data_IF_373777403047
#
_entry.id   IF_373777403047
#
_cell.length_a   1.000
_cell.length_b   1.000
_cell.length_c   1.000
_cell.angle_alpha   90.00
_cell.angle_beta   90.00
_cell.angle_gamma   90.00
#
_symmetry.space_group_name_H-M   'P 1'
#
loop_
_entity.id
_entity.type
_entity.pdbx_description
1 polymer ?
#
# COMPACT_ATOMS: atom_id res chain seq x y z
N UNK A 1 -60.74 4.54 33.44
CA UNK A 1 -60.11 2.95 33.74
C UNK A 1 -60.96 2.83 32.81
N UNK A 2 -60.63 2.22 31.58
CA UNK A 2 -60.84 1.01 30.44
C UNK A 2 -60.21 0.44 29.98
N UNK A 3 -59.07 -0.45 30.70
CA UNK A 3 -58.61 -1.29 29.69
C UNK A 3 -58.74 -2.22 28.63
N UNK A 4 -58.44 -1.76 26.99
CA UNK A 4 -58.74 -3.30 26.37
C UNK A 4 -57.69 -4.15 26.32
N UNK A 5 -57.59 -5.07 26.84
CA UNK A 5 -56.84 -6.26 26.16
C UNK A 5 -56.81 -6.72 25.46
N UNK A 6 -55.71 -6.70 24.21
CA UNK A 6 -55.68 -7.44 22.99
C UNK A 6 -54.93 -8.81 23.15
N UNK A 7 -55.61 -9.52 23.04
CA UNK A 7 -55.66 -10.73 22.97
C UNK A 7 -54.70 -11.39 21.39
N UNK A 8 -53.22 -11.46 21.43
CA UNK A 8 -52.88 -12.20 20.22
C UNK A 8 -53.50 -13.26 20.01
N UNK A 9 -53.99 -13.74 19.40
CA UNK A 9 -54.21 -15.03 18.77
C UNK A 9 -52.75 -15.28 17.79
N UNK A 10 -51.97 -16.33 17.78
CA UNK A 10 -51.08 -16.83 16.98
C UNK A 10 -50.95 -17.17 15.41
N UNK A 11 -52.04 -16.68 15.16
CA UNK A 11 -52.58 -17.61 13.70
C UNK A 11 -53.28 -16.00 12.82
N UNK A 12 -52.56 -15.66 12.50
CA UNK A 12 -52.76 -14.50 11.44
C UNK A 12 -51.49 -14.12 10.55
N UNK A 13 -50.88 -14.79 9.99
CA UNK A 13 -49.79 -14.87 9.00
C UNK A 13 -50.86 -14.63 7.39
N UNK A 14 -51.02 -13.79 7.22
CA UNK A 14 -51.65 -13.40 5.66
C UNK A 14 -50.50 -13.48 4.76
N UNK A 15 -51.30 -13.28 3.33
CA UNK A 15 -50.13 -13.73 2.32
C UNK A 15 -49.38 -12.49 2.11
N UNK A 16 -49.66 -11.20 2.45
CA UNK A 16 -48.71 -10.11 2.62
C UNK A 16 -47.87 -9.70 2.74
N UNK A 17 -47.48 -10.56 3.84
CA UNK A 17 -46.24 -10.78 5.00
C UNK A 17 -44.56 -11.44 4.18
N UNK A 18 -45.32 -11.49 2.86
CA UNK A 18 -43.88 -12.05 1.99
C UNK A 18 -43.94 -11.56 1.08
N UNK A 19 -44.26 -10.25 1.29
CA UNK A 19 -44.17 -8.91 0.53
C UNK A 19 -43.68 -7.41 0.86
N UNK A 20 -43.25 -7.88 2.25
CA UNK A 20 -43.06 -6.24 3.15
C UNK A 20 -41.34 -6.29 2.57
N UNK A 21 -40.55 -5.43 1.93
CA UNK A 21 -39.51 -5.40 1.42
C UNK A 21 -38.62 -5.68 3.17
N UNK A 22 -37.84 -6.58 3.38
CA UNK A 22 -36.80 -6.82 4.55
C UNK A 22 -36.42 -5.49 4.91
N UNK A 23 -36.80 -5.32 6.47
CA UNK A 23 -36.05 -3.99 7.00
C UNK A 23 -34.73 -3.92 6.69
N UNK A 24 -34.65 -2.69 6.51
CA UNK A 24 -33.61 -1.77 6.19
C UNK A 24 -31.80 -2.33 7.19
N UNK A 25 -32.63 -2.39 8.41
CA UNK A 25 -31.67 -2.88 9.41
C UNK A 25 -30.78 -4.35 9.61
N UNK A 26 -31.52 -4.95 8.92
CA UNK A 26 -31.10 -6.51 8.40
C UNK A 26 -29.97 -6.51 7.42
N UNK A 27 -30.24 -5.89 6.37
CA UNK A 27 -29.15 -5.91 5.22
C UNK A 27 -28.11 -4.96 6.24
N UNK A 28 -27.90 -4.14 6.83
CA UNK A 28 -26.81 -3.48 7.32
C UNK A 28 -26.22 -4.01 8.32
N UNK A 29 -26.73 -5.16 9.24
CA UNK A 29 -26.06 -5.77 9.87
C UNK A 29 -25.23 -7.07 8.83
N UNK A 30 -25.78 -7.56 8.07
CA UNK A 30 -25.30 -8.41 7.09
C UNK A 30 -23.92 -7.98 6.40
N UNK A 31 -24.21 -6.13 6.10
CA UNK A 31 -22.87 -5.75 5.39
C UNK A 31 -22.17 -5.53 6.58
N UNK A 32 -21.93 -5.31 7.51
CA UNK A 32 -21.30 -5.69 8.56
C UNK A 32 -19.97 -6.17 8.81
N UNK A 33 -21.16 -7.27 8.91
CA UNK A 33 -20.32 -9.14 9.61
C UNK A 33 -19.24 -9.25 7.81
N UNK A 34 -20.07 -9.45 6.75
CA UNK A 34 -19.49 -9.57 5.60
C UNK A 34 -17.73 -9.06 5.18
N UNK A 35 -18.19 -7.33 5.84
CA UNK A 35 -16.98 -6.21 5.78
C UNK A 35 -16.00 -6.92 6.90
N UNK A 36 -16.71 -6.98 7.96
CA UNK A 36 -15.43 -7.99 9.26
C UNK A 36 -14.92 -9.37 8.44
N UNK A 37 -15.70 -10.14 8.23
CA UNK A 37 -15.01 -11.64 7.40
C UNK A 37 -13.94 -11.16 6.22
N UNK A 38 -14.53 -10.36 5.55
CA UNK A 38 -13.40 -9.89 4.66
C UNK A 38 -12.17 -9.40 5.32
N UNK A 39 -12.51 -8.22 5.75
CA UNK A 39 -11.00 -7.37 6.43
C UNK A 39 -10.52 -8.82 7.34
N UNK A 40 -11.16 -9.57 7.92
CA UNK A 40 -10.43 -10.65 8.67
C UNK A 40 -9.50 -11.22 7.77
N UNK A 41 -10.29 -11.81 7.03
CA UNK A 41 -9.92 -13.09 5.75
C UNK A 41 -8.28 -12.44 5.35
N UNK A 42 -8.58 -11.49 4.92
CA UNK A 42 -7.00 -10.08 4.43
C UNK A 42 -5.67 -10.39 5.22
N UNK A 43 -6.16 -11.33 6.39
CA UNK A 43 -4.58 -11.36 7.07
C UNK A 43 -4.31 -12.44 6.77
N UNK A 44 -4.67 -13.41 7.48
CA UNK A 44 -4.12 -15.23 6.81
C UNK A 44 -4.43 -15.08 5.40
N UNK A 45 -4.53 -14.51 4.38
CA UNK A 45 -4.55 -14.90 2.86
C UNK A 45 -3.49 -14.11 2.74
N UNK A 46 -2.49 -13.37 3.57
CA UNK A 46 -1.56 -12.10 3.14
C UNK A 46 -1.87 -10.82 2.38
N UNK A 47 -3.28 -10.96 2.04
CA UNK A 47 -3.59 -9.66 0.85
C UNK A 47 -3.33 -8.31 1.60
N UNK A 48 -2.95 -7.96 2.86
CA UNK A 48 -2.88 -6.82 3.38
C UNK A 48 -2.16 -5.85 1.76
N UNK A 49 -0.88 -6.23 1.76
CA UNK A 49 0.04 -5.53 0.24
C UNK A 49 -0.99 -5.28 -0.37
N UNK A 50 -2.00 -6.21 -1.16
CA UNK A 50 -2.43 -5.45 -1.81
C UNK A 50 -3.41 -5.40 -1.98
N UNK A 51 -4.38 -5.29 -0.49
CA UNK A 51 -5.38 -3.97 -0.01
C UNK A 51 -4.92 -2.94 -0.03
N UNK A 52 -3.95 -2.61 0.67
CA UNK A 52 -2.83 -1.09 0.99
C UNK A 52 -2.61 -0.77 -0.41
N UNK A 53 -2.21 -1.38 -1.30
CA UNK A 53 -1.59 -0.99 -2.59
C UNK A 53 -2.95 -0.38 -3.44
N UNK A 54 -3.77 -1.02 -3.22
CA UNK A 54 -5.01 -0.64 -3.91
C UNK A 54 -6.01 0.29 -3.66
N UNK A 55 -5.93 0.32 -2.19
CA UNK A 55 -6.27 1.70 -1.57
C UNK A 55 -5.58 2.93 -1.77
N UNK A 56 -4.12 2.89 -1.56
CA UNK A 56 -3.23 4.25 -1.84
C UNK A 56 -3.48 4.59 -3.05
N UNK A 57 -3.78 4.09 -4.27
CA UNK A 57 -4.12 3.94 -5.82
C UNK A 57 -5.28 4.84 -6.16
N UNK A 58 -6.37 3.58 -5.41
CA UNK A 58 -7.78 4.33 -5.67
C UNK A 58 -8.12 5.93 -4.61
N UNK A 59 -7.14 6.15 -3.59
CA UNK A 59 -7.35 7.43 -2.84
C UNK A 59 -6.61 8.14 -3.52
N UNK A 60 -5.28 8.46 -4.06
CA UNK A 60 -4.79 8.89 -4.94
C UNK A 60 -5.09 9.34 -5.81
N UNK A 61 -6.06 8.81 -6.92
CA UNK A 61 -6.50 9.15 -8.21
C UNK A 61 -7.49 10.19 -7.35
N UNK A 62 -8.52 9.97 -6.52
CA UNK A 62 -9.63 10.47 -6.19
C UNK A 62 -8.95 12.43 -5.13
N UNK A 63 -7.68 12.31 -4.67
CA UNK A 63 -7.13 12.82 -3.79
C UNK A 63 -6.73 13.98 -5.38
N UNK A 64 -5.58 13.68 -6.21
CA UNK A 64 -5.66 14.65 -7.02
C UNK A 64 -6.25 15.27 -7.87
N UNK A 65 -7.50 14.08 -8.40
CA UNK A 65 -8.87 15.04 -9.07
C UNK A 65 -9.59 16.00 -8.25
N UNK A 66 -9.68 15.58 -6.99
CA UNK A 66 -9.73 17.11 -6.25
C UNK A 66 -9.15 18.03 -6.04
N UNK A 67 -7.76 17.58 -6.00
CA UNK A 67 -6.48 19.30 -6.14
C UNK A 67 -6.70 19.92 -7.24
N UNK A 68 -6.84 18.99 -8.39
CA UNK A 68 -6.80 19.60 -9.75
C UNK A 68 -7.92 20.82 -9.73
N UNK A 69 -9.42 20.06 -9.68
CA UNK A 69 -10.57 20.91 -9.18
C UNK A 69 -10.48 21.90 -8.43
N UNK A 70 -9.96 22.17 -7.62
CA UNK A 70 -9.22 23.21 -6.74
C UNK A 70 -8.75 24.06 -7.25
N UNK A 71 -7.63 23.89 -8.05
CA UNK A 71 -6.93 24.62 -9.16
C UNK A 71 -7.12 25.21 -10.18
N UNK A 72 -8.75 25.22 -10.83
CA UNK A 72 -9.45 26.04 -11.56
C UNK A 72 -9.69 25.84 -12.88
N UNK A 73 -9.59 24.47 -12.92
CA UNK A 73 -9.62 23.95 -14.66
C UNK A 73 -10.80 24.10 -14.91
N UNK A 74 -11.59 24.83 -15.51
CA UNK A 74 -13.10 25.25 -15.90
C UNK A 74 -13.22 24.41 -17.02
N UNK A 75 -13.71 22.67 -17.41
CA UNK A 75 -14.23 22.46 -17.92
C UNK A 75 -14.18 20.22 -17.38
N UNK A 76 -15.39 19.81 -18.02
CA UNK A 76 -15.77 18.27 -17.56
C UNK A 76 -14.27 17.43 -18.25
N UNK A 77 -13.57 18.30 -19.23
CA UNK A 77 -12.15 17.64 -20.02
C UNK A 77 -11.06 17.85 -19.05
N UNK A 78 -10.84 18.76 -17.53
CA UNK A 78 -9.57 18.95 -16.69
C UNK A 78 -10.17 17.47 -15.51
N UNK A 79 -11.48 17.10 -15.39
CA UNK A 79 -11.36 16.09 -14.70
C UNK A 79 -10.94 14.79 -15.48
N UNK A 80 -11.17 14.60 -16.80
CA UNK A 80 -10.72 13.42 -18.00
C UNK A 80 -9.23 13.57 -17.52
N UNK A 81 -8.57 14.65 -18.22
CA UNK A 81 -7.15 15.03 -17.72
C UNK A 81 -6.01 14.69 -16.75
N UNK A 82 -6.48 15.04 -15.85
CA UNK A 82 -6.45 14.31 -14.29
C UNK A 82 -6.37 13.21 -14.49
N UNK A 83 -7.63 12.36 -14.33
CA UNK A 83 -8.00 10.90 -13.92
C UNK A 83 -6.74 10.28 -15.17
N UNK A 84 -6.71 10.77 -16.40
CA UNK A 84 -5.66 10.21 -17.25
C UNK A 84 -4.28 10.65 -16.88
N UNK A 85 -3.84 11.29 -16.58
CA UNK A 85 -1.89 11.24 -15.99
C UNK A 85 -1.97 10.79 -14.74
N UNK A 86 -3.02 10.80 -14.18
CA UNK A 86 -2.83 9.18 -12.72
C UNK A 86 -2.76 8.21 -13.49
N UNK A 87 -4.04 7.50 -14.29
CA UNK A 87 -3.85 6.14 -14.95
C UNK A 87 -2.44 5.94 -15.78
N UNK A 88 -2.01 7.28 -16.28
CA UNK A 88 -1.16 7.05 -17.27
C UNK A 88 0.23 6.86 -15.93
N UNK A 89 0.39 7.49 -15.26
CA UNK A 89 1.37 7.65 -13.98
C UNK A 89 1.45 6.05 -13.21
N UNK A 90 0.60 5.93 -13.15
CA UNK A 90 0.67 4.52 -12.14
C UNK A 90 0.46 3.45 -13.19
N UNK A 91 0.50 3.47 -14.39
CA UNK A 91 0.32 2.50 -15.22
C UNK A 91 2.16 2.38 -16.08
N UNK A 92 2.66 3.57 -15.64
CA UNK A 92 4.19 3.67 -15.94
C UNK A 92 5.04 3.07 -15.04
N UNK A 93 4.60 3.36 -13.99
CA UNK A 93 4.70 2.90 -12.53
C UNK A 93 5.02 1.32 -12.47
N UNK A 94 3.95 1.04 -12.76
CA UNK A 94 3.70 -0.39 -13.05
C UNK A 94 4.61 -1.18 -14.26
N UNK A 95 5.02 -0.30 -15.41
CA UNK A 95 5.74 -0.55 -16.78
C UNK A 95 7.54 -0.88 -16.41
N UNK A 96 7.39 0.54 -14.78
CA UNK A 96 8.86 0.45 -14.57
C UNK A 96 9.01 -0.86 -13.86
N UNK A 97 8.42 -0.96 -12.58
CA UNK A 97 8.80 -2.01 -11.77
C UNK A 97 8.17 -3.09 -11.97
N UNK A 98 7.36 -3.61 -13.32
CA UNK A 98 7.83 -4.85 -13.92
C UNK A 98 9.01 -4.85 -14.70
N UNK A 99 9.36 -4.08 -15.27
CA UNK A 99 10.60 -4.01 -16.34
C UNK A 99 11.66 -4.30 -15.21
N UNK A 100 11.96 -3.41 -14.01
CA UNK A 100 12.84 -4.01 -12.85
C UNK A 100 12.95 -5.03 -12.49
N UNK A 101 11.73 -6.14 -12.17
CA UNK A 101 11.75 -7.23 -11.85
C UNK A 101 12.03 -8.01 -13.02
N UNK A 102 12.07 -7.61 -14.41
CA UNK A 102 12.44 -8.45 -15.18
C UNK A 102 14.35 -8.52 -15.41
N UNK A 103 14.53 -7.46 -15.17
CA UNK A 103 15.72 -7.07 -15.29
C UNK A 103 16.79 -7.35 -14.21
N UNK A 104 15.99 -7.89 -13.50
CA UNK A 104 16.71 -8.08 -12.36
C UNK A 104 16.84 -9.66 -12.14
N UNK A 105 15.69 -10.52 -12.68
CA UNK A 105 15.47 -11.80 -13.10
C UNK A 105 16.43 -12.03 -14.29
N UNK A 106 16.38 -11.61 -15.25
CA UNK A 106 17.58 -11.39 -16.52
C UNK A 106 19.22 -11.16 -15.96
N UNK A 107 19.58 -10.60 -14.63
CA UNK A 107 20.84 -10.60 -14.15
C UNK A 107 21.06 -11.54 -13.96
N UNK A 108 21.45 -12.82 -14.67
CA UNK A 108 21.88 -14.16 -14.70
C UNK A 108 23.68 -13.80 -14.34
N UNK A 109 24.30 -13.26 -14.08
CA UNK A 109 25.69 -12.57 -13.38
C UNK A 109 25.81 -12.28 -12.54
N UNK A 110 25.89 -13.03 -11.01
CA UNK A 110 26.75 -12.16 -9.90
C UNK A 110 27.67 -12.22 -10.56
N UNK A 111 28.20 -12.68 -11.47
CA UNK A 111 29.76 -12.39 -12.36
C UNK A 111 29.75 -10.49 -12.21
N UNK A 112 28.68 -9.87 -12.93
CA UNK A 112 28.96 -8.77 -13.22
C UNK A 112 28.22 -7.26 -11.94
N UNK A 113 27.83 -7.93 -11.39
CA UNK A 113 27.51 -7.81 -9.92
C UNK A 113 28.69 -7.36 -9.09
N UNK A 114 29.35 -8.58 -9.36
CA UNK A 114 30.78 -9.25 -8.06
C UNK A 114 31.96 -7.86 -8.95
N UNK A 115 31.82 -8.31 -10.59
CA UNK A 115 33.01 -7.20 -11.30
C UNK A 115 32.93 -5.28 -11.01
N UNK A 116 31.64 -5.41 -10.49
CA UNK A 116 31.06 -3.66 -10.21
C UNK A 116 31.46 -3.51 -8.88
N UNK A 117 31.22 -4.55 -7.66
CA UNK A 117 31.69 -4.96 -6.71
C UNK A 117 33.37 -4.75 -6.62
N UNK A 118 33.54 -5.29 -7.10
CA UNK A 118 35.76 -4.85 -7.30
C UNK A 118 35.87 -4.09 -7.45
N UNK A 119 35.27 -3.22 -8.75
CA UNK A 119 35.80 -1.64 -8.76
C UNK A 119 35.22 -0.88 -7.86
N UNK A 120 34.09 -1.10 -7.64
CA UNK A 120 33.81 -0.22 -5.85
C UNK A 120 34.72 -0.13 -4.68
N UNK A 121 35.13 -1.56 -4.28
CA UNK A 121 35.86 -1.53 -2.95
C UNK A 121 37.35 -1.35 -3.16
N UNK A 122 38.12 -1.30 -4.01
CA UNK A 122 39.29 -0.55 -4.41
C UNK A 122 39.25 0.54 -4.62
N UNK A 123 37.77 1.77 -5.25
CA UNK A 123 37.78 2.91 -4.59
C UNK A 123 37.17 3.17 -3.04
N UNK A 124 36.45 2.20 -2.48
CA UNK A 124 36.42 2.26 -0.33
C UNK A 124 37.49 2.40 0.31
N UNK A 125 38.51 1.41 -0.27
CA UNK A 125 39.63 1.17 0.29
C UNK A 125 40.93 2.22 0.70
N UNK A 126 40.68 3.31 -0.68
CA UNK A 126 41.25 4.65 -0.67
C UNK A 126 40.54 5.78 -0.01
N UNK A 127 39.87 5.33 0.90
CA UNK A 127 38.78 6.44 1.53
C UNK A 127 38.56 6.14 2.74
N UNK A 128 39.13 4.75 3.32
CA UNK A 128 38.74 4.24 4.77
C UNK A 128 40.08 4.71 5.56
N UNK A 129 39.67 4.64 6.67
CA UNK A 129 41.34 4.97 7.71
C UNK A 129 41.56 3.60 8.02
N UNK A 130 43.15 3.97 8.44
CA UNK A 130 43.79 2.36 8.54
C UNK A 130 43.65 1.54 9.36
N UNK A 131 42.50 2.07 10.42
CA UNK A 131 42.28 1.10 11.62
C UNK A 131 40.70 0.46 11.11
N UNK A 132 40.24 0.34 10.30
CA UNK A 132 38.84 -0.66 9.76
C UNK A 132 40.00 -1.37 8.30
N UNK A 133 41.03 -1.07 7.51
CA UNK A 133 41.71 -1.28 6.66
C UNK A 133 42.34 -3.02 7.46
N UNK A 134 42.95 -2.90 8.75
CA UNK A 134 43.18 -3.94 9.44
C UNK A 134 42.12 -5.01 9.52
N UNK A 135 41.25 -4.99 9.41
CA UNK A 135 39.94 -5.86 9.90
C UNK A 135 39.31 -6.54 8.46
N UNK A 136 39.79 -5.47 6.99
CA UNK A 136 39.35 -6.45 5.94
C UNK A 136 39.72 -7.17 5.90
N UNK A 137 39.61 -8.27 4.80
CA UNK A 137 40.53 -8.95 4.07
C UNK A 137 41.55 -9.01 3.20
N UNK A 138 42.85 -8.91 2.99
CA UNK A 138 43.66 -8.35 2.63
C UNK A 138 43.68 -8.58 0.83
N UNK A 139 42.92 -10.12 0.10
CA UNK A 139 42.67 -10.29 -0.79
C UNK A 139 41.09 -9.92 -1.41
N UNK A 140 40.82 -9.43 -2.37
CA UNK A 140 39.62 -9.89 -3.09
C UNK A 140 39.32 -11.25 -2.99
N UNK A 141 39.75 -12.08 -3.45
CA UNK A 141 39.67 -13.52 -3.70
C UNK A 141 38.73 -14.07 -2.13
N UNK A 142 39.74 -13.90 -0.87
CA UNK A 142 39.48 -14.62 0.21
C UNK A 142 37.75 -13.22 0.85
N UNK A 143 37.52 -11.95 0.39
CA UNK A 143 36.57 -11.68 0.85
C UNK A 143 35.54 -11.98 -0.10
N UNK A 144 35.72 -12.58 -1.39
CA UNK A 144 34.90 -13.47 -2.53
C UNK A 144 34.05 -14.73 -1.81
N UNK A 145 35.44 -15.17 -1.21
CA UNK A 145 35.34 -16.77 -0.37
C UNK A 145 34.79 -16.74 0.93
N UNK A 146 34.70 -15.53 1.61
CA UNK A 146 34.22 -15.53 3.12
C UNK A 146 32.74 -15.04 2.66
N UNK A 147 32.06 -13.88 1.69
CA UNK A 147 30.55 -14.23 0.92
C UNK A 147 30.12 -15.04 0.28
N UNK A 148 30.66 -15.84 -0.41
CA UNK A 148 29.90 -17.00 -1.22
C UNK A 148 29.47 -17.95 0.41
N UNK A 149 30.92 -17.97 1.12
CA UNK A 149 30.11 -19.27 2.22
C UNK A 149 29.63 -18.81 3.05
N UNK A 150 29.02 -17.64 3.49
CA UNK A 150 28.29 -16.74 3.96
C UNK A 150 26.59 -17.00 3.48
N UNK A 151 26.65 -16.52 1.79
CA UNK A 151 25.79 -16.43 1.22
C UNK A 151 25.27 -18.14 0.82
N UNK A 152 26.42 -18.93 0.87
CA UNK A 152 25.90 -20.78 0.85
C UNK A 152 25.28 -21.27 2.74
N UNK A 153 25.58 -20.93 3.63
CA UNK A 153 25.23 -20.87 4.81
C UNK A 153 23.59 -20.38 5.33
N UNK A 154 23.63 -19.32 4.36
CA UNK A 154 21.93 -18.26 4.27
C UNK A 154 21.36 -18.62 3.62
N UNK A 155 21.72 -19.60 2.42
CA UNK A 155 21.08 -19.32 1.42
C UNK A 155 19.47 -19.97 1.28
N UNK A 156 19.39 -20.79 2.13
CA UNK A 156 18.01 -21.45 2.59
C UNK A 156 17.20 -19.86 3.01
N UNK A 157 17.55 -19.43 4.19
CA UNK A 157 17.16 -18.37 4.54
C UNK A 157 16.88 -17.24 3.63
N UNK A 158 17.64 -16.71 3.11
CA UNK A 158 17.64 -15.60 1.50
C UNK A 158 16.69 -16.58 0.35
N UNK A 159 16.60 -17.90 0.42
CA UNK A 159 16.23 -18.29 -0.29
C UNK A 159 14.04 -18.15 -0.26
N UNK A 160 13.77 -18.51 1.32
CA UNK A 160 12.82 -17.68 1.71
C UNK A 160 12.39 -16.64 1.80
N UNK A 161 13.13 -16.00 2.00
CA UNK A 161 12.62 -14.01 2.74
C UNK A 161 12.93 -14.03 1.09
N UNK A 162 13.27 -14.05 -0.14
CA UNK A 162 13.13 -13.51 -1.62
C UNK A 162 11.98 -14.39 -2.02
N UNK A 163 11.38 -15.35 -1.36
CA UNK A 163 10.04 -16.04 -1.89
C UNK A 163 9.21 -15.48 -1.22
N UNK A 164 8.93 -15.07 -0.26
CA UNK A 164 7.82 -14.62 0.71
C UNK A 164 7.71 -12.52 0.53
N UNK A 165 9.12 -12.18 -0.42
CA UNK A 165 9.25 -10.88 -0.74
C UNK A 165 9.29 -10.38 -2.09
N UNK A 166 9.12 -11.80 -2.93
CA UNK A 166 8.54 -11.67 -4.30
C UNK A 166 6.75 -12.32 -4.41
N UNK A 167 6.40 -12.53 -3.78
CA UNK A 167 5.24 -12.80 -3.30
C UNK A 167 4.17 -11.75 -2.67
N UNK A 168 4.97 -10.92 -2.20
CA UNK A 168 4.42 -9.82 -1.35
C UNK A 168 4.18 -8.64 -2.42
N UNK A 169 5.16 -8.70 -2.89
CA UNK A 169 5.30 -7.74 -4.48
C UNK A 169 4.35 -8.30 -5.65
N UNK A 170 4.40 -9.37 -5.59
CA UNK A 170 3.11 -9.97 -6.93
C UNK A 170 1.87 -9.44 -5.41
N UNK A 171 0.99 -9.59 -4.86
CA UNK A 171 0.24 -8.87 -4.02
C UNK A 171 -0.02 -7.61 -4.19
N UNK A 172 1.09 -6.66 -3.98
CA UNK A 172 0.90 -5.17 -4.32
C UNK A 172 0.60 -4.65 -5.74
N UNK A 173 1.48 -5.76 -6.76
CA UNK A 173 1.35 -5.36 -8.07
C UNK A 173 -0.07 -5.90 -8.49
N UNK A 174 -0.86 -6.80 -8.25
CA UNK A 174 -2.51 -6.70 -8.14
C UNK A 174 -3.42 -5.90 -7.41
N UNK A 175 -2.84 -5.65 -6.55
CA UNK A 175 -3.36 -4.40 -5.82
C UNK A 175 -3.69 -3.17 -6.46
N UNK A 176 -2.68 -2.96 -7.17
CA UNK A 176 -2.02 -1.86 -7.85
C UNK A 176 -3.33 -1.57 -8.67
N UNK A 177 -3.26 -2.78 -9.66
CA UNK A 177 -3.77 -2.76 -10.77
C UNK A 177 -5.60 -2.97 -10.26
N UNK A 178 -6.00 -3.22 -9.62
CA UNK A 178 -7.55 -3.70 -8.76
C UNK A 178 -7.89 -2.09 -8.60
N UNK A 179 -6.77 -1.08 -7.81
CA UNK A 179 -7.18 -0.28 -7.57
C UNK A 179 -7.45 0.70 -8.59
N UNK A 180 -6.64 0.92 -9.65
CA UNK A 180 -6.69 1.68 -10.84
C UNK A 180 -8.40 1.15 -11.67
N UNK A 181 -8.75 0.10 -11.59
CA UNK A 181 -10.01 -0.15 -12.20
C UNK A 181 -11.10 0.68 -11.24
N UNK A 182 -11.20 -0.08 -10.45
CA UNK A 182 -12.07 0.53 -9.13
C UNK A 182 -12.24 2.35 -9.30
N UNK A 183 -10.81 2.66 -9.14
CA UNK A 183 -11.22 4.32 -9.62
C UNK A 183 -11.31 4.75 -11.24
N UNK A 184 -11.30 4.04 -11.88
CA UNK A 184 -12.36 4.30 -13.10
C UNK A 184 -13.19 3.92 -13.09
N UNK A 185 -13.85 2.95 -12.43
CA UNK A 185 -15.24 2.64 -12.40
C UNK A 185 -16.63 3.48 -11.81
N UNK A 186 -15.61 4.08 -10.73
CA UNK A 186 -16.36 4.86 -9.79
C UNK A 186 -16.91 6.39 -10.84
N UNK A 187 -16.41 6.29 -11.84
CA UNK A 187 -16.65 7.48 -12.82
C UNK A 187 -17.74 7.83 -13.61
N UNK A 188 -18.16 6.81 -13.77
CA UNK A 188 -19.67 6.37 -14.44
C UNK A 188 -21.12 6.36 -13.48
N UNK A 189 -21.96 6.86 -14.32
CA UNK A 189 -22.92 6.54 -13.58
C UNK A 189 -23.47 5.65 -13.45
N UNK A 190 -23.90 5.03 -11.86
CA UNK A 190 -24.15 3.83 -11.44
C UNK A 190 -26.00 3.56 -11.86
N UNK A 191 -26.08 2.81 -12.61
CA UNK A 191 -27.84 2.13 -12.15
C UNK A 191 -27.88 1.69 -10.95
N UNK A 192 -29.73 1.99 -10.42
CA UNK A 192 -29.77 1.68 -9.23
C UNK A 192 -29.77 0.30 -8.54
N UNK A 193 -28.33 0.07 -7.53
CA UNK A 193 -28.10 -0.73 -6.73
C UNK A 193 -29.07 -0.82 -6.04
N UNK A 194 -29.54 -2.40 -5.67
CA UNK A 194 -29.97 -3.36 -4.80
C UNK A 194 -29.23 -3.14 -3.52
N UNK A 195 -30.51 -3.27 -2.11
CA UNK A 195 -30.33 -2.62 -1.22
C UNK A 195 -28.89 -3.32 -0.47
N UNK A 196 -28.44 -4.66 -0.36
CA UNK A 196 -27.41 -5.13 0.10
C UNK A 196 -26.03 -4.47 -0.70
N UNK A 197 -26.06 -4.04 -1.81
CA UNK A 197 -25.06 -3.58 -2.84
C UNK A 197 -24.78 -2.60 -2.43
N UNK A 198 -25.83 -1.97 -2.18
CA UNK A 198 -26.12 -0.42 -1.49
C UNK A 198 -24.74 -0.23 -0.30
N UNK A 199 -25.49 -1.28 0.53
CA UNK A 199 -25.01 -0.74 1.85
C UNK A 199 -23.25 -1.68 1.93
N UNK A 200 -23.23 -2.32 1.07
CA UNK A 200 -21.65 -2.90 1.11
C UNK A 200 -20.97 -2.00 0.39
N UNK A 201 -21.11 -0.74 -0.90
CA UNK A 201 -20.65 0.15 -0.72
C UNK A 201 -20.26 1.52 -0.04
N UNK A 202 -21.09 1.38 0.93
CA UNK A 202 -20.80 2.59 1.70
C UNK A 202 -19.98 1.97 2.69
N UNK A 203 -20.02 0.59 2.92
CA UNK A 203 -18.93 -0.14 4.18
C UNK A 203 -17.60 -0.49 3.35
N UNK A 204 -17.30 -0.23 1.91
CA UNK A 204 -15.97 -0.46 0.99
C UNK A 204 -15.85 1.58 1.44
N UNK A 205 -16.68 2.18 1.01
CA UNK A 205 -16.46 4.17 1.42
C UNK A 205 -15.57 4.35 2.73
N UNK A 206 -16.55 3.89 3.70
CA UNK A 206 -15.72 3.83 5.12
C UNK A 206 -14.75 3.39 5.52
N UNK A 207 -14.11 2.51 4.48
CA UNK A 207 -12.39 1.59 4.76
C UNK A 207 -11.59 2.38 4.02
N UNK A 208 -11.99 3.17 2.93
CA UNK A 208 -10.72 3.86 2.13
C UNK A 208 -10.53 5.40 3.07
N UNK A 209 -11.91 5.99 3.33
CA UNK A 209 -11.94 6.89 4.41
C UNK A 209 -11.46 6.78 5.83
N UNK A 210 -11.33 5.83 6.10
CA UNK A 210 -10.81 5.29 7.08
C UNK A 210 -8.80 5.06 7.25
N UNK A 211 -8.68 4.40 5.95
CA UNK A 211 -7.55 4.77 5.31
C UNK A 211 -7.21 6.05 5.12
N UNK A 212 -7.67 6.72 4.44
CA UNK A 212 -7.42 7.77 4.05
C UNK A 212 -7.04 8.62 5.16
N UNK A 213 -7.82 8.48 6.34
CA UNK A 213 -7.72 9.88 7.45
C UNK A 213 -6.18 8.86 8.43
N UNK A 214 -5.73 7.98 8.07
CA UNK A 214 -4.86 7.21 8.97
C UNK A 214 -3.60 7.72 8.31
N UNK A 215 -3.28 7.45 7.04
CA UNK A 215 -2.21 8.27 5.98
C UNK A 215 -2.21 9.46 6.25
N UNK A 216 -2.95 10.36 6.18
CA UNK A 216 -2.67 12.14 6.46
C UNK A 216 -1.99 12.65 7.71
N UNK A 217 -2.93 11.42 8.89
CA UNK A 217 -2.04 11.81 10.09
C UNK A 217 -0.70 11.16 10.45
N UNK A 218 -0.42 10.44 9.47
CA UNK A 218 1.26 9.90 9.80
C UNK A 218 1.79 10.74 8.82
N UNK A 219 1.20 11.07 7.59
CA UNK A 219 2.36 12.35 7.40
C UNK A 219 2.80 12.98 7.48
N UNK A 220 1.47 13.88 8.50
CA UNK A 220 1.66 14.56 9.59
C UNK A 220 2.44 14.51 10.48
N UNK A 221 2.67 13.49 11.24
CA UNK A 221 3.49 13.08 12.32
C UNK A 221 4.80 12.82 11.65
N UNK A 222 4.90 12.22 10.76
CA UNK A 222 6.48 11.69 9.90
C UNK A 222 6.99 13.23 9.65
N UNK A 223 6.33 14.09 9.05
CA UNK A 223 6.63 15.38 8.91
C UNK A 223 7.32 16.27 10.38
N UNK A 224 7.06 16.07 11.38
CA UNK A 224 7.22 17.17 12.24
C UNK A 224 8.32 16.47 12.66
N UNK A 225 8.15 15.23 12.99
CA UNK A 225 9.40 13.98 13.95
C UNK A 225 10.62 14.53 12.61
N UNK A 226 10.88 14.51 11.17
CA UNK A 226 11.42 15.01 10.24
C UNK A 226 12.16 16.27 10.43
N UNK A 227 11.20 17.03 10.71
CA UNK A 227 11.42 18.63 10.97
C UNK A 227 11.86 18.75 12.42
N UNK A 228 11.99 18.28 13.68
CA UNK A 228 12.51 18.25 14.61
C UNK A 228 14.08 17.95 14.79
N UNK A 229 13.66 16.87 13.97
CA UNK A 229 15.20 16.22 13.85
C UNK A 229 16.06 16.80 12.92
N UNK A 230 15.58 17.38 12.00
CA UNK A 230 16.56 18.77 11.14
C UNK A 230 16.93 19.18 11.79
N UNK A 231 16.29 19.91 12.76
CA UNK A 231 16.19 21.36 13.69
C UNK A 231 16.85 21.21 14.56
N UNK A 232 17.23 19.33 15.21
CA UNK A 232 18.54 19.00 16.39
C UNK A 232 19.44 18.68 15.38
N UNK A 233 19.62 18.47 14.43
CA UNK A 233 20.84 18.18 13.53
C UNK A 233 21.41 19.37 12.89
N UNK A 234 20.51 20.13 12.79
CA UNK A 234 21.29 21.44 12.17
C UNK A 234 21.35 22.44 13.30
N UNK A 235 20.56 22.75 14.07
CA UNK A 235 20.76 24.16 14.79
C UNK A 235 20.90 23.75 16.50
N UNK A 236 20.84 22.55 17.67
CA UNK A 236 21.15 22.44 18.55
C UNK A 236 22.29 21.83 18.08
N UNK A 237 22.69 20.98 17.88
CA UNK A 237 23.91 20.14 17.98
C UNK A 237 25.01 21.03 17.56
N UNK A 238 24.77 21.91 16.28
CA UNK A 238 25.96 23.28 15.74
C UNK A 238 26.13 24.44 17.04
N UNK A 239 24.90 24.58 17.80
CA UNK A 239 25.20 25.71 18.75
C UNK A 239 26.20 24.94 20.19
N UNK A 240 25.66 23.36 20.42
CA UNK A 240 26.43 23.01 21.44
C UNK A 240 27.87 22.21 20.75
N UNK A 241 28.17 22.96 19.81
CA UNK A 241 29.89 23.08 19.26
C UNK A 241 30.48 21.12 18.92
N UNK A 242 28.87 20.75 18.90
CA UNK A 242 29.57 19.08 18.01
C UNK A 242 29.50 19.36 16.48
N UNK A 243 30.42 19.25 15.88
CA UNK A 243 30.70 19.16 14.82
C UNK A 243 30.23 18.44 13.79
N UNK A 244 29.23 17.85 13.17
CA UNK A 244 29.10 16.20 12.22
C UNK A 244 29.94 16.51 11.50
N UNK A 245 31.17 15.49 10.79
CA UNK A 245 32.00 15.93 9.87
C UNK A 245 31.19 15.08 8.35
N UNK A 246 30.82 16.32 7.74
CA UNK A 246 29.95 15.76 6.47
C UNK A 246 30.57 14.88 5.82
#
# INVERSE_FOLDING_TARGET
>A
MTQRRIIMTTTDFGPDDLTQPPPVLSYDIVSWLLTGVALFLVLPLHLLPALVAGLVVYELVHVLARALRIFRIHHKRGQLVAVGIVAFGVVLLLTIAGAGIVAFVQADNLSTLFNTMTDSIERWRSVLPDSIADQLPVDVEELRQAVVAWLGLHAGELKQVGTEAGRTLAHIFFGLGIGVLASLHDVKPHEPLGPLARAMRERVVRVGEAFRRVVFAQTRISAVNTFLTALYLFVALPLAGVHLPL
#
